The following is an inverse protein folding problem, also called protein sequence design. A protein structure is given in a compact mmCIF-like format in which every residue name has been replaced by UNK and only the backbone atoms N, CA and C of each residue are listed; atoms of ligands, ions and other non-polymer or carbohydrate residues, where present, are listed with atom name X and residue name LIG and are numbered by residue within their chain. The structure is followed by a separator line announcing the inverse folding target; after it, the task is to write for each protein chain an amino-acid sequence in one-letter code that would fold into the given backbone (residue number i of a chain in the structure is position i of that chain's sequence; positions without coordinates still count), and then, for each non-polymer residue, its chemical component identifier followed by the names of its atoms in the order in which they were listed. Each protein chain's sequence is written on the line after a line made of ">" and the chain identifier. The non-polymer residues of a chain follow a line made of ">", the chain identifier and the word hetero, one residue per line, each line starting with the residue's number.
data_IF_733004704765
#
_entry.id   IF_733004704765
#
_cell.length_a   1.000
_cell.length_b   1.000
_cell.length_c   1.000
_cell.angle_alpha   90.00
_cell.angle_beta   90.00
_cell.angle_gamma   90.00
#
_symmetry.space_group_name_H-M   'P 1'
#
loop_
_entity.id
_entity.type
_entity.pdbx_description
1 polymer ?
#
# COMPACT_ATOMS: atom_id res chain seq x y z
N UNK A 1 21.69 23.13 34.63
CA UNK A 1 20.58 22.15 34.71
C UNK A 1 19.43 22.57 34.04
N UNK A 2 18.48 23.47 34.18
CA UNK A 2 17.14 24.17 33.47
C UNK A 2 17.16 24.34 31.84
N UNK A 3 18.62 24.09 31.19
CA UNK A 3 18.94 24.27 30.18
C UNK A 3 19.05 22.51 29.32
N UNK A 4 18.87 21.30 29.75
CA UNK A 4 18.96 20.13 29.41
C UNK A 4 17.61 19.62 29.73
N UNK A 5 16.47 20.36 30.76
CA UNK A 5 15.42 19.70 30.43
C UNK A 5 14.62 19.93 29.62
N UNK A 6 14.60 21.65 29.27
CA UNK A 6 13.79 21.85 28.14
C UNK A 6 14.66 21.08 26.17
N UNK A 7 15.86 20.68 26.42
CA UNK A 7 15.63 19.46 25.56
C UNK A 7 15.25 18.67 25.30
N UNK A 8 14.78 17.89 26.50
CA UNK A 8 14.55 16.34 26.21
C UNK A 8 13.16 16.79 25.98
N UNK A 9 11.77 17.94 26.75
CA UNK A 9 10.44 18.08 26.53
C UNK A 9 10.28 18.48 24.87
N UNK A 10 11.35 19.03 23.80
CA UNK A 10 11.32 19.30 22.63
C UNK A 10 10.92 17.81 21.83
N UNK A 11 11.57 16.86 22.60
CA UNK A 11 11.96 15.53 21.99
C UNK A 11 10.86 14.28 21.87
N UNK A 12 10.14 14.83 22.91
CA UNK A 12 8.51 13.96 23.13
C UNK A 12 7.40 14.24 22.43
N UNK A 13 7.42 15.63 21.92
CA UNK A 13 6.33 16.45 21.97
C UNK A 13 6.13 16.26 19.56
N UNK A 14 7.20 15.67 19.25
CA UNK A 14 7.55 15.22 17.75
C UNK A 14 7.01 14.24 17.22
N UNK A 15 6.37 13.13 18.55
CA UNK A 15 6.24 11.92 17.49
C UNK A 15 4.74 11.90 17.97
N UNK A 16 3.87 12.96 17.99
CA UNK A 16 2.35 12.82 17.45
C UNK A 16 2.08 13.23 16.33
N UNK A 17 2.78 12.45 15.08
CA UNK A 17 2.37 12.56 14.17
C UNK A 17 1.12 11.62 13.95
N UNK A 18 -0.09 11.90 14.29
CA UNK A 18 -1.29 10.12 13.86
C UNK A 18 -1.00 10.09 13.23
N UNK A 19 -0.77 8.79 13.93
CA UNK A 19 -1.11 7.75 12.49
C UNK A 19 -2.14 7.09 11.77
N UNK A 20 -1.90 7.51 10.26
CA UNK A 20 -3.38 7.56 9.85
C UNK A 20 -3.55 5.85 9.65
N UNK A 21 -4.91 5.26 10.26
CA UNK A 21 -5.09 3.94 9.98
C UNK A 21 -6.14 3.17 9.10
N UNK A 22 -6.08 1.99 8.11
CA UNK A 22 -7.15 1.58 7.09
C UNK A 22 -7.02 0.63 7.65
N UNK A 23 -8.67 0.08 7.07
CA UNK A 23 -9.05 -1.54 7.33
C UNK A 23 -8.91 -1.97 5.72
N UNK A 24 -8.04 -3.09 5.98
CA UNK A 24 -7.56 -3.64 4.40
C UNK A 24 -8.48 -4.73 3.83
N UNK A 25 -8.47 -4.23 2.54
CA UNK A 25 -9.48 -5.71 2.13
C UNK A 25 -8.71 -7.19 2.18
N UNK A 26 -9.27 -8.07 1.48
CA UNK A 26 -8.96 -9.29 0.91
C UNK A 26 -9.06 -9.91 -0.21
N UNK A 27 -8.14 -10.20 -1.13
CA UNK A 27 -8.16 -10.44 -2.47
C UNK A 27 -7.78 -11.99 -2.49
N UNK A 28 -8.67 -12.91 -3.09
CA UNK A 28 -9.06 -14.32 -2.75
C UNK A 28 -8.74 -14.97 -1.45
N UNK A 29 -9.44 -14.30 -0.03
CA UNK A 29 -9.04 -14.55 0.99
C UNK A 29 -7.89 -14.16 2.13
N UNK A 30 -6.92 -13.92 1.28
CA UNK A 30 -5.63 -13.19 1.69
C UNK A 30 -5.69 -11.67 1.88
N UNK A 31 -5.32 -11.78 3.17
CA UNK A 31 -5.21 -9.86 3.36
C UNK A 31 -3.55 -9.12 2.44
N UNK A 32 -4.19 -7.99 1.99
CA UNK A 32 -3.56 -7.10 1.18
C UNK A 32 -3.13 -5.79 1.47
N UNK A 33 -1.98 -5.70 2.03
CA UNK A 33 -1.23 -4.57 2.41
C UNK A 33 -0.77 -4.09 1.52
N UNK A 34 -1.01 -2.59 0.70
CA UNK A 34 -0.34 -2.09 -0.17
C UNK A 34 -0.35 -0.74 0.49
N UNK A 35 0.80 -0.02 0.21
CA UNK A 35 1.93 1.11 0.96
C UNK A 35 0.66 1.28 2.04
N UNK A 36 0.73 0.40 2.60
CA UNK A 36 0.18 0.04 4.19
C UNK A 36 0.70 -0.92 4.88
N UNK A 37 1.05 -0.76 6.60
CA UNK A 37 2.01 -1.88 7.00
C UNK A 37 0.83 -2.35 8.15
N UNK A 38 0.92 -3.48 8.51
CA UNK A 38 0.28 -4.51 9.16
C UNK A 38 0.63 -4.01 10.36
N UNK A 39 -0.69 -3.29 12.01
CA UNK A 39 -0.48 -3.44 12.94
C UNK A 39 -0.49 -4.67 13.86
N UNK A 40 -0.33 -5.83 13.43
CA UNK A 40 -0.15 -6.88 13.85
C UNK A 40 1.24 -7.44 13.72
N UNK A 41 1.95 -8.04 14.77
CA UNK A 41 3.45 -8.50 14.73
C UNK A 41 3.12 -9.71 13.42
N UNK A 42 4.42 -10.34 13.01
CA UNK A 42 4.34 -10.98 11.96
C UNK A 42 5.79 -11.21 11.61
N UNK A 43 5.80 -12.39 10.99
CA UNK A 43 7.05 -12.97 10.41
C UNK A 43 7.06 -13.07 9.04
N UNK A 44 8.34 -12.55 8.35
CA UNK A 44 8.65 -12.86 6.67
C UNK A 44 8.90 -13.71 6.40
N UNK A 45 7.50 -14.96 5.76
CA UNK A 45 8.41 -16.30 4.67
C UNK A 45 9.06 -15.71 3.90
N UNK A 46 10.38 -16.24 4.13
CA UNK A 46 11.42 -16.23 3.51
C UNK A 46 10.69 -17.29 2.21
N UNK A 47 10.63 -16.52 0.90
CA UNK A 47 10.83 -17.82 -0.39
C UNK A 47 11.80 -18.76 -0.50
N UNK A 48 11.90 -19.74 0.01
CA UNK A 48 12.66 -21.23 -0.43
C UNK A 48 13.51 -20.46 -1.92
N UNK A 49 14.67 -19.70 -1.43
CA UNK A 49 15.40 -19.18 -2.66
C UNK A 49 14.71 -17.99 -2.99
N UNK A 50 15.34 -16.82 -3.38
CA UNK A 50 15.27 -15.24 -3.87
C UNK A 50 13.90 -14.93 -3.74
N UNK A 51 13.64 -14.07 -2.52
CA UNK A 51 11.46 -13.93 -2.56
C UNK A 51 11.54 -13.05 -4.16
N UNK A 52 10.47 -13.50 -4.37
CA UNK A 52 10.04 -13.51 -5.77
C UNK A 52 10.10 -11.60 -5.92
N UNK A 53 11.28 -11.32 -6.80
CA UNK A 53 11.39 -10.00 -7.25
C UNK A 53 10.37 -9.52 -8.46
N UNK A 54 9.61 -8.37 -7.97
CA UNK A 54 8.15 -8.00 -8.87
C UNK A 54 8.76 -7.74 -10.31
N UNK A 55 9.26 -8.22 -10.90
CA UNK A 55 9.49 -7.87 -12.20
C UNK A 55 8.94 -8.55 -13.06
N UNK A 56 9.41 -8.55 -14.44
CA UNK A 56 8.74 -8.80 -15.68
C UNK A 56 8.04 -10.32 -16.08
N UNK A 57 8.39 -10.85 -15.56
CA UNK A 57 8.34 -12.15 -15.86
C UNK A 57 6.75 -13.17 -14.57
N UNK A 58 6.27 -11.73 -13.79
CA UNK A 58 5.00 -12.44 -13.08
C UNK A 58 3.80 -11.95 -13.45
N UNK A 59 4.26 -10.68 -14.87
CA UNK A 59 2.92 -10.23 -15.55
C UNK A 59 2.39 -10.89 -16.80
N UNK A 60 3.80 -11.69 -17.20
CA UNK A 60 3.11 -12.54 -18.43
C UNK A 60 2.65 -11.75 -19.62
N UNK A 61 3.63 -10.49 -20.14
CA UNK A 61 3.49 -9.52 -21.25
C UNK A 61 1.90 -8.97 -21.06
N UNK A 62 1.30 -8.86 -20.38
CA UNK A 62 0.64 -7.93 -20.16
C UNK A 62 0.18 -6.74 -20.25
N UNK A 63 0.26 -5.98 -21.31
CA UNK A 63 0.23 -4.65 -21.26
C UNK A 63 -1.74 -4.33 -20.84
N UNK A 64 -1.24 -3.36 -19.81
CA UNK A 64 -2.54 -3.16 -19.11
C UNK A 64 -3.32 -3.37 -17.57
N UNK A 65 -2.86 -3.94 -17.38
CA UNK A 65 -3.34 -4.47 -15.53
C UNK A 65 -3.29 -3.89 -14.81
N UNK A 66 -4.62 -3.76 -14.13
CA UNK A 66 -4.90 -3.24 -13.05
C UNK A 66 -4.19 -3.23 -11.89
N UNK A 67 -3.60 -2.72 -10.92
CA UNK A 67 -3.12 -3.29 -9.35
C UNK A 67 -3.45 -4.58 -8.67
N UNK A 68 -5.11 -4.33 -8.86
CA UNK A 68 -5.80 -5.06 -8.12
C UNK A 68 -5.79 -7.05 -8.75
N UNK A 69 -5.55 -6.72 -10.17
CA UNK A 69 -5.67 -7.31 -10.64
C UNK A 69 -3.90 -8.24 -10.71
N UNK A 70 -3.09 -7.37 -10.83
CA UNK A 70 -1.46 -8.03 -10.72
C UNK A 70 -1.24 -8.58 -9.07
N UNK A 71 -1.94 -7.98 -8.11
CA UNK A 71 -1.59 -8.73 -6.70
C UNK A 71 -2.64 -9.59 -6.52
N UNK A 72 -3.94 -9.88 -7.90
CA UNK A 72 -4.92 -11.30 -7.52
C UNK A 72 -3.71 -12.08 -7.86
N UNK A 73 -3.04 -12.35 -9.52
CA UNK A 73 -2.05 -12.97 -10.38
C UNK A 73 -0.67 -13.58 -8.91
N UNK A 74 -0.69 -12.15 -8.28
CA UNK A 74 0.62 -12.48 -7.69
C UNK A 74 0.24 -13.73 -6.58
N UNK A 75 -0.56 -13.45 -5.60
CA UNK A 75 -1.23 -14.24 -4.71
C UNK A 75 -1.64 -15.85 -5.47
N UNK A 76 -2.10 -16.09 -6.64
CA UNK A 76 -2.48 -17.07 -7.05
C UNK A 76 -1.18 -18.21 -7.18
N UNK A 77 -0.15 -17.41 -7.69
CA UNK A 77 1.22 -17.75 -7.70
C UNK A 77 1.48 -18.64 -6.74
N UNK A 78 1.99 -16.87 -5.92
CA UNK A 78 2.55 -17.56 -4.38
C UNK A 78 1.50 -18.50 -3.80
N UNK A 79 0.71 -18.61 -3.95
CA UNK A 79 -0.55 -20.06 -3.01
C UNK A 79 -0.36 -21.11 -4.21
N UNK A 80 -0.22 -21.05 -5.13
CA UNK A 80 0.04 -22.32 -5.77
C UNK A 80 1.35 -23.17 -5.07
N UNK A 81 2.81 -22.15 -5.35
CA UNK A 81 3.96 -22.32 -4.91
C UNK A 81 3.72 -22.93 -3.70
N UNK A 82 3.44 -22.15 -2.12
CA UNK A 82 3.18 -22.63 -1.55
C UNK A 82 2.49 -23.90 -0.80
N UNK A 83 1.69 -23.94 -1.23
CA UNK A 83 0.95 -25.12 -1.75
C UNK A 83 1.77 -26.24 -2.00
N UNK A 84 2.71 -26.72 -2.67
CA UNK A 84 3.72 -27.65 -3.14
C UNK A 84 4.57 -27.80 -1.78
N UNK A 85 4.90 -26.92 -1.29
CA UNK A 85 6.13 -26.38 -0.31
C UNK A 85 5.23 -26.57 1.11
N UNK A 86 4.18 -27.00 1.08
CA UNK A 86 3.15 -26.49 2.13
C UNK A 86 3.40 -25.50 3.58
N UNK A 87 3.75 -24.67 2.66
CA UNK A 87 3.93 -23.07 3.41
C UNK A 87 2.48 -22.84 3.88
N UNK A 88 2.33 -22.07 4.70
CA UNK A 88 0.75 -21.23 5.13
C UNK A 88 1.23 -20.06 5.39
N UNK A 89 0.73 -19.35 4.92
CA UNK A 89 0.84 -17.70 4.79
C UNK A 89 -0.41 -17.01 4.86
N UNK A 90 -0.47 -15.88 5.87
CA UNK A 90 -1.70 -14.83 6.12
C UNK A 90 -2.15 -14.15 5.11
N UNK A 91 -1.11 -13.12 4.63
CA UNK A 91 -1.32 -12.11 4.28
C UNK A 91 0.01 -11.57 3.12
N UNK A 92 -0.22 -11.05 2.41
CA UNK A 92 0.98 -9.88 1.89
C UNK A 92 0.79 -8.72 1.62
N UNK A 93 2.20 -8.10 1.68
CA UNK A 93 2.77 -6.76 1.93
C UNK A 93 3.53 -6.26 1.02
N UNK A 94 3.20 -5.29 0.67
CA UNK A 94 4.06 -4.66 -0.73
C UNK A 94 4.67 -3.52 0.01
N UNK A 95 6.11 -3.90 0.43
CA UNK A 95 7.14 -2.79 0.86
C UNK A 95 8.00 -1.74 -0.03
N UNK A 96 8.06 -0.43 -0.06
CA UNK A 96 9.14 0.06 -0.61
C UNK A 96 9.41 -0.19 -2.40
N UNK A 97 8.21 0.03 -2.66
CA UNK A 97 8.08 -0.10 -4.18
C UNK A 97 8.24 -1.14 -5.27
N UNK A 98 8.88 -2.48 -4.66
CA UNK A 98 10.02 -3.16 -5.52
C UNK A 98 9.78 -4.69 -4.92
N UNK A 99 9.24 -5.20 -3.92
CA UNK A 99 8.68 -6.44 -3.70
C UNK A 99 7.21 -6.52 -2.78
N UNK A 100 6.53 -7.53 -3.35
CA UNK A 100 5.68 -8.31 -2.49
C UNK A 100 5.95 -9.18 -1.72
N UNK A 101 5.88 -9.12 -0.41
CA UNK A 101 6.31 -10.37 0.68
C UNK A 101 5.46 -11.44 1.24
N UNK A 102 5.49 -12.63 1.18
CA UNK A 102 4.25 -13.41 2.40
C UNK A 102 4.42 -13.38 3.51
N UNK A 103 3.46 -12.87 4.69
CA UNK A 103 4.15 -12.59 5.57
C UNK A 103 2.76 -13.61 6.84
N UNK A 104 3.29 -14.31 7.72
CA UNK A 104 2.55 -15.03 8.83
C UNK A 104 2.09 -14.40 9.89
N UNK A 105 1.03 -13.79 10.40
CA UNK A 105 0.93 -13.10 12.10
C UNK A 105 1.47 -14.13 13.03
N UNK A 106 2.11 -13.26 13.98
CA UNK A 106 2.71 -13.87 15.48
C UNK A 106 2.16 -14.12 16.48
N UNK A 107 0.92 -13.11 16.22
CA UNK A 107 0.33 -12.34 17.51
C UNK A 107 -1.30 -12.95 17.23
N UNK A 108 -2.29 -12.79 18.26
CA UNK A 108 -3.35 -13.40 18.56
C UNK A 108 -4.37 -12.13 17.63
N UNK A 109 -5.16 -13.22 16.52
CA UNK A 109 -6.20 -11.67 15.82
C UNK A 109 -7.33 -11.00 16.71
N UNK A 110 -7.24 -9.71 17.22
CA UNK A 110 -8.56 -9.21 17.30
C UNK A 110 -9.48 -8.17 16.80
N UNK A 111 -10.64 -7.76 17.50
CA UNK A 111 -11.46 -7.02 16.45
C UNK A 111 -10.66 -5.84 16.29
N UNK A 112 -9.75 -5.47 16.97
CA UNK A 112 -8.71 -3.73 17.46
C UNK A 112 -7.77 -3.97 16.29
N UNK A 113 -7.30 -5.45 15.87
CA UNK A 113 -6.22 -5.42 14.83
C UNK A 113 -6.37 -6.14 14.15
N UNK A 114 -7.50 -6.93 13.54
CA UNK A 114 -8.35 -7.27 12.35
C UNK A 114 -8.52 -6.36 11.00
N UNK A 115 -7.09 -6.59 10.43
CA UNK A 115 -6.84 -6.39 8.97
C UNK A 115 -6.84 -4.63 9.17
N UNK A 116 -5.49 -4.22 10.53
CA UNK A 116 -5.74 -2.87 10.69
C UNK A 116 -4.24 -2.59 10.37
N UNK A 117 -4.16 -1.83 9.43
CA UNK A 117 -2.83 -0.83 9.10
C UNK A 117 -2.75 0.69 8.50
N UNK A 118 -1.12 0.98 9.21
CA UNK A 118 -0.31 1.99 9.18
C UNK A 118 -0.40 2.21 7.59
N UNK A 119 -1.10 3.37 7.03
CA UNK A 119 -0.97 3.95 5.90
C UNK A 119 0.15 4.63 5.59
N UNK A 120 0.83 4.20 4.70
CA UNK A 120 2.17 5.02 3.83
C UNK A 120 1.66 6.70 3.30
N UNK A 121 2.78 7.33 2.95
CA UNK A 121 2.53 8.52 2.44
C UNK A 121 3.42 8.72 1.07
N UNK A 122 2.91 8.87 -0.10
CA UNK A 122 3.52 9.49 -1.23
C UNK A 122 3.45 11.28 -1.10
N UNK A 123 4.74 11.50 -0.95
CA UNK A 123 4.75 13.36 -1.46
C UNK A 123 3.82 13.79 0.22
N UNK A 124 4.20 13.36 1.26
CA UNK A 124 3.54 13.21 2.44
C UNK A 124 2.15 13.28 2.41
N UNK A 125 1.36 12.95 1.10
CA UNK A 125 -0.62 12.70 1.15
C UNK A 125 -0.31 10.87 1.23
N UNK A 126 -1.42 10.78 2.41
CA UNK A 126 -1.82 9.48 2.92
C UNK A 126 -2.69 8.57 2.32
N UNK A 127 -1.81 7.32 1.56
CA UNK A 127 -2.55 6.60 0.04
C UNK A 127 -3.36 5.48 1.06
N UNK A 128 -4.38 5.25 0.65
CA UNK A 128 -5.48 4.16 0.52
C UNK A 128 -5.59 3.61 -0.84
N UNK A 129 -4.72 2.54 -0.65
CA UNK A 129 -4.57 1.41 -2.05
C UNK A 129 -5.27 -0.03 -1.13
N UNK A 130 -6.28 0.00 -2.14
CA UNK A 130 -7.12 -1.66 -2.00
C UNK A 130 -7.31 -1.45 -0.52
N UNK A 131 -7.61 -0.51 0.36
CA UNK A 131 -8.01 -0.10 1.95
C UNK A 131 -9.04 1.19 1.87
N UNK A 132 -9.84 0.66 3.33
CA UNK A 132 -10.34 2.02 3.32
C UNK A 132 -9.97 3.03 4.77
N UNK A 133 -9.97 4.18 4.92
CA UNK A 133 -9.81 4.67 6.41
C UNK A 133 -11.07 4.34 7.05
N UNK A 134 -10.19 4.26 8.47
CA UNK A 134 -11.02 4.13 9.36
C UNK A 134 -11.91 5.48 9.95
N UNK A 135 -11.30 6.87 9.70
CA UNK A 135 -11.95 7.59 10.11
C UNK A 135 -12.15 8.08 8.89
N UNK A 136 -14.09 8.94 9.23
CA UNK A 136 -15.14 9.68 8.57
C UNK A 136 -13.79 10.61 7.47
N UNK A 137 -14.72 10.31 6.22
CA UNK A 137 -14.55 11.21 5.17
C UNK A 137 -15.84 11.74 4.05
N UNK A 138 -15.14 13.07 3.97
CA UNK A 138 -15.82 13.24 2.38
C UNK A 138 -15.18 12.98 1.84
N UNK A 139 -16.39 12.43 0.24
CA UNK A 139 -15.65 12.18 -1.19
C UNK A 139 -15.02 14.13 -2.30
N UNK A 140 -14.11 14.59 -2.29
CA UNK A 140 -14.26 15.81 -2.52
C UNK A 140 -13.92 15.47 -4.27
N UNK A 141 -13.20 14.54 -4.92
CA UNK A 141 -13.21 14.66 -6.33
C UNK A 141 -12.65 13.39 -6.77
N UNK A 142 -12.81 12.76 -8.18
CA UNK A 142 -12.09 11.90 -8.37
C UNK A 142 -10.90 12.21 -9.37
N UNK A 143 -10.11 11.77 -9.65
CA UNK A 143 -8.67 12.26 -10.29
C UNK A 143 -8.49 10.84 -11.44
N UNK A 144 -8.70 11.65 -12.82
CA UNK A 144 -8.52 10.73 -13.72
C UNK A 144 -6.79 10.95 -14.07
N UNK A 145 -6.75 10.22 -14.89
CA UNK A 145 -5.15 9.95 -16.03
C UNK A 145 -4.18 9.78 -15.15
N UNK A 146 -3.97 9.04 -13.94
CA UNK A 146 -2.86 9.19 -13.46
C UNK A 146 -2.09 8.21 -13.83
N UNK A 147 -3.35 6.48 -14.33
CA UNK A 147 -1.98 5.55 -15.40
C UNK A 147 -2.13 6.00 -16.42
N UNK A 148 -0.79 6.10 -16.89
CA UNK A 148 -0.31 6.49 -18.21
C UNK A 148 0.30 4.64 -18.41
N UNK A 149 -0.28 4.03 -19.66
CA UNK A 149 0.19 2.97 -20.01
C UNK A 149 1.88 2.55 -21.27
N UNK A 150 2.68 3.51 -20.72
CA UNK A 150 3.81 3.48 -21.37
C UNK A 150 4.18 1.98 -21.84
N UNK A 151 3.70 1.20 -20.78
CA UNK A 151 4.25 -0.22 -21.47
C UNK A 151 3.48 -0.76 -23.05
N UNK A 152 2.60 0.37 -23.43
CA UNK A 152 2.04 0.18 -24.50
C UNK A 152 2.65 0.29 -26.14
N UNK A 153 3.60 1.58 -26.04
CA UNK A 153 4.25 2.30 -26.42
C UNK A 153 5.75 1.72 -26.71
N UNK A 154 5.92 0.93 -25.55
CA UNK A 154 7.83 0.45 -25.35
C UNK A 154 7.64 -0.73 -25.55
N UNK A 155 6.50 -1.76 -25.81
CA UNK A 155 6.75 -3.12 -26.24
C UNK A 155 7.19 -3.89 -24.82
N UNK A 156 6.44 -3.35 -23.67
CA UNK A 156 6.35 -4.02 -22.55
C UNK A 156 7.75 -3.68 -21.84
N UNK A 157 8.96 -3.24 -22.26
CA UNK A 157 10.29 -3.11 -21.66
C UNK A 157 10.68 -1.91 -20.33
N UNK A 158 9.03 -1.11 -20.19
CA UNK A 158 9.18 -0.90 -18.99
C UNK A 158 7.75 -0.95 -18.01
N UNK A 159 7.92 -1.58 -17.22
CA UNK A 159 6.82 -1.45 -16.61
C UNK A 159 7.18 -0.92 -15.01
N UNK A 160 6.16 0.01 -15.16
CA UNK A 160 6.29 0.96 -13.91
C UNK A 160 6.11 0.23 -12.54
N UNK A 161 6.60 0.97 -11.53
CA UNK A 161 6.16 0.42 -10.03
C UNK A 161 4.81 0.81 -10.25
N UNK A 162 4.29 0.21 -8.77
CA UNK A 162 2.88 0.27 -8.42
C UNK A 162 2.90 1.98 -8.16
N UNK A 163 3.93 2.46 -7.39
CA UNK A 163 4.12 4.07 -6.44
C UNK A 163 4.38 4.69 -7.77
N UNK A 164 4.86 4.30 -8.80
CA UNK A 164 5.00 5.08 -9.66
C UNK A 164 3.81 6.23 -10.69
N UNK A 165 2.81 4.98 -10.62
CA UNK A 165 1.60 5.04 -10.91
C UNK A 165 0.72 6.14 -9.76
N UNK A 166 0.64 5.88 -8.54
CA UNK A 166 0.36 6.92 -7.74
C UNK A 166 1.28 7.89 -7.41
N UNK A 167 2.32 7.84 -7.74
CA UNK A 167 3.02 9.27 -7.66
C UNK A 167 2.62 10.70 -8.95
N UNK A 168 1.92 9.99 -9.51
CA UNK A 168 1.14 10.85 -10.56
C UNK A 168 -0.42 11.58 -10.08
N UNK A 169 -0.91 10.76 -9.16
CA UNK A 169 -2.46 11.20 -8.26
C UNK A 169 -1.43 11.95 -7.49
N UNK A 170 -0.39 11.88 -6.87
CA UNK A 170 -0.03 12.71 -5.53
C UNK A 170 0.35 14.20 -6.26
N UNK A 171 1.14 13.75 -7.40
CA UNK A 171 1.61 15.44 -7.83
C UNK A 171 0.37 16.45 -8.46
N UNK A 172 -0.44 15.05 -8.75
CA UNK A 172 -1.61 16.16 -9.28
C UNK A 172 -2.62 17.07 -8.53
N UNK A 173 -2.17 16.43 -6.81
CA UNK A 173 -3.67 16.84 -5.72
C UNK A 173 -2.46 17.01 -4.53
N UNK A 174 -0.81 17.29 -4.80
CA UNK A 174 -0.05 18.28 -4.07
C UNK A 174 -0.47 19.59 -4.00
N UNK A 175 -0.81 20.49 -4.37
CA UNK A 175 -1.35 21.58 -3.85
C UNK A 175 -2.38 21.83 -3.32
N UNK A 176 -3.41 20.99 -3.42
CA UNK A 176 -4.71 21.08 -2.95
C UNK A 176 -4.16 20.33 -1.34
N UNK A 177 -3.74 19.45 -1.33
CA UNK A 177 -3.06 18.47 0.22
C UNK A 177 -2.45 20.08 1.05
N UNK A 178 -1.40 20.34 0.24
CA UNK A 178 -0.90 21.78 1.08
C UNK A 178 -2.13 22.92 1.32
N UNK A 179 -3.04 22.97 0.40
CA UNK A 179 -3.83 24.12 1.05
C UNK A 179 -4.91 23.11 1.83
N UNK A 180 -4.79 21.99 2.44
CA UNK A 180 -6.04 21.45 3.03
C UNK A 180 -7.39 21.09 2.83
N UNK A 181 -7.45 21.34 1.06
CA UNK A 181 -8.53 20.92 0.59
C UNK A 181 -8.63 19.50 0.05
N UNK A 182 -7.65 18.81 0.74
CA UNK A 182 -7.73 17.44 0.92
C UNK A 182 -7.22 16.93 1.90
N UNK A 183 -7.48 15.83 2.18
CA UNK A 183 -6.69 14.86 3.00
C UNK A 183 -5.42 13.30 3.05
N UNK A 184 -6.45 13.21 2.28
CA UNK A 184 -5.81 11.85 1.27
C UNK A 184 -6.49 11.64 -0.19
N UNK A 185 -5.92 10.25 -0.77
CA UNK A 185 -5.97 9.84 -1.49
C UNK A 185 -6.80 8.43 -1.67
N UNK A 186 -7.68 7.96 -2.18
CA UNK A 186 -8.26 6.39 -2.03
C UNK A 186 -7.98 5.51 -3.32
N UNK A 187 -7.33 4.49 -4.02
CA UNK A 187 -7.47 3.99 -4.90
C UNK A 187 -8.05 2.89 -4.68
N UNK A 188 -9.14 2.28 -5.50
CA UNK A 188 -9.56 0.98 -5.44
C UNK A 188 -9.34 -0.13 -6.61
N UNK A 189 -9.45 0.38 -7.23
CA UNK A 189 -9.55 0.06 -8.76
C UNK A 189 -9.50 0.85 -10.04
N UNK A 190 -8.69 0.34 -11.18
CA UNK A 190 -8.89 0.91 -12.83
C UNK A 190 -8.08 1.94 -12.74
N UNK A 191 -8.29 2.94 -13.67
CA UNK A 191 -7.45 4.51 -14.30
C UNK A 191 -7.58 5.56 -13.02
N UNK A 192 -8.60 5.57 -12.32
CA UNK A 192 -8.85 6.73 -11.23
C UNK A 192 -8.80 6.39 -9.67
N UNK A 193 -8.40 7.78 -9.39
CA UNK A 193 -8.39 7.58 -7.56
C UNK A 193 -8.98 8.30 -7.13
N UNK A 194 -9.69 8.58 -5.86
CA UNK A 194 -10.13 9.50 -5.29
C UNK A 194 -9.53 10.04 -4.30
N UNK A 195 -9.87 11.61 -4.06
CA UNK A 195 -9.59 12.77 -3.51
C UNK A 195 -10.59 12.46 -2.53
N UNK A 196 -9.82 12.25 -0.63
CA UNK A 196 -10.81 12.41 0.25
C UNK A 196 -10.66 14.06 1.06
N UNK A 197 -11.32 14.04 1.86
CA UNK A 197 -11.31 14.98 3.17
C UNK A 197 -11.94 14.21 4.45
N UNK A 198 -10.72 14.31 5.35
CA UNK A 198 -11.21 13.90 6.67
C UNK A 198 -12.27 14.83 7.62
N UNK A 199 -13.16 14.39 8.19
CA UNK A 199 -13.95 15.07 8.49
C UNK A 199 -13.52 15.81 10.25
#
# INVERSE_FOLDING_TARGET
>A
MRKLLSILVLFITLNSVAQIKAKVQKVNGIEVYLLAEPVREYETLKGGGKGIQWGSAITGGLINESIATKVSKYIKKLAKQYKNENIKFDAVVYTNGKQMTAIKFTDKKTPENDRIAIVQKIEGIPFFVMSEPIKEYEFVKTIGGGIKWKSALTGGLINNSIEQDLMKFAKKMKKKFRKKQISAIIYERGKKANAIKFN
#
